data_IF_347879549324
#
_entry.id   IF_347879549324
#
_cell.length_a   1.000
_cell.length_b   1.000
_cell.length_c   1.000
_cell.angle_alpha   90.00
_cell.angle_beta   90.00
_cell.angle_gamma   90.00
#
_symmetry.space_group_name_H-M   'P 1'
#
loop_
_entity.id
_entity.type
_entity.pdbx_description
1 polymer ?
#
# COMPACT_ATOMS: atom_id res chain seq x y z
N UNK A 1 -5.97 4.52 34.39
CA UNK A 1 -6.35 3.33 33.49
C UNK A 1 -6.69 2.25 34.37
N UNK A 2 -8.06 1.69 34.46
CA UNK A 2 -8.05 0.24 35.30
C UNK A 2 -7.58 -0.80 34.67
N UNK A 3 -6.95 -1.89 35.42
CA UNK A 3 -7.04 -3.46 34.66
C UNK A 3 -8.06 -3.99 34.58
N UNK A 4 -9.21 -3.59 34.45
CA UNK A 4 -10.20 -4.14 33.83
C UNK A 4 -10.43 -3.71 31.83
N UNK A 5 -9.63 -2.57 31.45
CA UNK A 5 -10.07 -2.03 30.25
C UNK A 5 -8.70 -2.71 29.73
N UNK A 6 -8.20 -3.06 30.30
CA UNK A 6 -7.36 -3.84 29.56
C UNK A 6 -7.25 -5.49 29.31
N UNK A 7 -7.88 -5.94 29.95
CA UNK A 7 -8.26 -7.61 29.67
C UNK A 7 -9.53 -7.10 28.85
N UNK A 8 -10.53 -6.39 28.87
CA UNK A 8 -11.42 -6.04 28.24
C UNK A 8 -11.01 -5.70 26.51
N UNK A 9 -10.25 -5.04 26.13
CA UNK A 9 -9.32 -4.75 24.82
C UNK A 9 -8.65 -6.25 24.30
N UNK A 10 -7.99 -7.20 25.34
CA UNK A 10 -7.80 -7.99 24.71
C UNK A 10 -8.47 -9.28 24.18
N UNK A 11 -9.78 -9.57 24.80
CA UNK A 11 -11.05 -9.98 24.51
C UNK A 11 -11.44 -9.63 23.27
N UNK A 12 -11.67 -8.46 23.03
CA UNK A 12 -12.19 -7.69 21.80
C UNK A 12 -11.28 -7.86 21.00
N UNK A 13 -9.98 -8.09 20.93
CA UNK A 13 -8.67 -8.02 19.97
C UNK A 13 -8.83 -9.73 19.45
N UNK A 14 -9.73 -10.67 20.01
CA UNK A 14 -9.35 -12.10 19.53
C UNK A 14 -10.01 -12.44 18.11
N UNK A 15 -9.44 -13.03 17.55
CA UNK A 15 -10.24 -13.75 16.13
C UNK A 15 -9.90 -12.21 15.40
N UNK A 16 -8.95 -10.94 15.17
CA UNK A 16 -9.14 -9.75 14.66
C UNK A 16 -7.80 -9.89 13.34
N UNK A 17 -7.39 -11.37 13.38
CA UNK A 17 -7.13 -12.21 12.11
C UNK A 17 -7.91 -12.85 11.00
N UNK A 18 -9.03 -12.78 11.42
CA UNK A 18 -10.08 -13.57 10.83
C UNK A 18 -11.11 -12.35 9.99
N UNK A 19 -11.62 -12.55 8.49
CA UNK A 19 -11.86 -11.92 7.65
C UNK A 19 -13.37 -11.46 8.34
N UNK A 20 -13.99 -12.10 8.89
CA UNK A 20 -15.49 -12.23 9.78
C UNK A 20 -15.41 -10.79 11.05
N UNK A 21 -13.71 -10.57 11.35
CA UNK A 21 -13.76 -9.38 12.30
C UNK A 21 -14.28 -8.35 11.98
N UNK A 22 -14.51 -7.13 13.04
CA UNK A 22 -15.06 -6.27 12.73
C UNK A 22 -13.89 -4.97 12.32
N UNK A 23 -12.60 -5.41 12.70
CA UNK A 23 -11.53 -4.50 11.84
C UNK A 23 -11.79 -4.86 10.26
N UNK A 24 -11.28 -6.13 9.69
CA UNK A 24 -11.46 -6.42 7.87
C UNK A 24 -12.70 -5.91 8.10
N UNK A 25 -13.98 -5.73 8.56
CA UNK A 25 -14.73 -5.41 7.79
C UNK A 25 -15.19 -3.88 7.43
N UNK A 26 -14.52 -3.25 8.70
CA UNK A 26 -14.21 -1.81 8.83
C UNK A 26 -13.40 -1.60 7.16
N UNK A 27 -12.03 -2.09 7.04
CA UNK A 27 -11.47 -2.17 6.26
C UNK A 27 -11.98 -2.54 4.79
N UNK A 28 -12.79 -3.24 4.76
CA UNK A 28 -13.35 -3.40 3.07
C UNK A 28 -14.42 -2.09 3.33
N UNK A 29 -14.83 -1.83 3.93
CA UNK A 29 -16.24 -0.81 4.02
C UNK A 29 -15.10 0.65 3.67
N UNK A 30 -13.94 0.76 4.10
CA UNK A 30 -13.05 2.20 3.91
C UNK A 30 -12.52 1.38 1.83
N UNK A 31 -12.15 0.86 1.85
CA UNK A 31 -11.93 0.57 0.64
C UNK A 31 -13.36 0.28 -0.44
N UNK A 32 -14.32 0.14 0.17
CA UNK A 32 -15.55 0.73 -0.83
C UNK A 32 -15.67 2.18 -1.18
N UNK A 33 -15.39 2.62 -0.04
CA UNK A 33 -15.61 4.14 -0.08
C UNK A 33 -14.94 4.90 -1.07
N UNK A 34 -13.61 4.56 -1.33
CA UNK A 34 -12.96 4.59 -2.78
C UNK A 34 -13.16 4.31 -4.43
N UNK A 35 -13.10 3.01 -3.99
CA UNK A 35 -13.55 2.45 -5.37
C UNK A 35 -14.96 1.92 -5.87
N UNK A 36 -15.82 2.28 -5.11
CA UNK A 36 -17.27 2.02 -4.79
C UNK A 36 -17.61 0.96 -4.06
N UNK A 37 -19.62 0.72 -3.66
CA UNK A 37 -19.98 -0.01 -3.11
C UNK A 37 -19.81 -1.32 -3.35
N UNK A 38 -19.97 -1.34 -4.89
CA UNK A 38 -19.88 -2.91 -5.53
C UNK A 38 -18.52 -3.74 -5.59
N UNK A 39 -17.67 -2.88 -5.13
CA UNK A 39 -16.61 -3.12 -5.71
C UNK A 39 -16.19 -4.66 -4.13
N UNK A 40 -15.35 -5.74 -5.26
CA UNK A 40 -14.83 -6.97 -4.27
C UNK A 40 -13.28 -6.86 -4.92
N UNK A 41 -12.62 -7.46 -3.73
CA UNK A 41 -11.63 -8.16 -4.24
C UNK A 41 -11.23 -9.24 -5.16
N UNK A 42 -10.79 -9.36 -6.27
CA UNK A 42 -10.57 -10.93 -6.04
C UNK A 42 -10.41 -11.78 -5.76
N UNK A 43 -9.25 -11.27 -4.79
CA UNK A 43 -8.86 -12.76 -3.63
C UNK A 43 -8.92 -11.78 -2.03
N UNK A 44 -9.26 -12.88 -1.13
CA UNK A 44 -9.10 -12.57 0.03
C UNK A 44 -8.10 -13.62 0.54
N UNK A 45 -6.86 -13.46 0.72
CA UNK A 45 -5.77 -14.06 1.94
C UNK A 45 -5.06 -13.92 2.70
N UNK A 46 -4.13 -14.33 2.97
CA UNK A 46 -3.36 -14.25 4.74
C UNK A 46 -2.13 -13.37 4.59
N UNK A 47 -1.93 -12.22 4.87
CA UNK A 47 -0.53 -11.46 4.50
C UNK A 47 0.84 -12.44 5.53
N UNK A 48 1.60 -12.00 5.58
CA UNK A 48 3.09 -12.79 6.20
C UNK A 48 2.65 -12.32 7.47
N UNK A 49 2.09 -11.23 7.86
CA UNK A 49 1.59 -10.77 9.62
C UNK A 49 0.55 -11.86 10.08
N UNK A 50 -0.13 -12.94 9.50
CA UNK A 50 -1.31 -13.66 9.68
C UNK A 50 -2.58 -12.53 9.64
N UNK A 51 -2.62 -11.62 8.60
CA UNK A 51 -3.85 -10.77 9.18
C UNK A 51 -4.28 -10.88 7.30
N UNK A 52 -5.83 -10.84 7.74
CA UNK A 52 -6.14 -10.74 5.91
C UNK A 52 -5.94 -10.06 5.23
N UNK A 53 -5.76 -9.34 4.04
CA UNK A 53 -5.40 -9.00 3.12
C UNK A 53 -6.11 -9.09 1.79
N UNK A 54 -6.43 -8.15 0.95
CA UNK A 54 -7.37 -8.50 -0.28
C UNK A 54 -6.38 -8.30 -1.45
N UNK A 55 -6.23 -8.69 -2.50
CA UNK A 55 -5.70 -8.34 -3.73
C UNK A 55 -6.74 -7.26 -4.30
N UNK A 56 -5.34 -6.06 -4.94
CA UNK A 56 -6.17 -4.96 -5.33
C UNK A 56 -5.16 -4.77 -7.10
N UNK A 57 -5.52 -4.51 -7.70
CA UNK A 57 -4.69 -4.02 -9.02
C UNK A 57 -4.05 -3.07 -8.77
N UNK A 58 -3.27 -2.12 -9.34
CA UNK A 58 -2.08 -0.79 -9.00
C UNK A 58 -2.98 -0.18 -9.35
N UNK A 59 -4.04 0.04 -10.51
CA UNK A 59 -5.22 1.02 -10.35
C UNK A 59 -5.72 1.08 -9.35
N UNK A 60 -6.26 0.38 -9.05
CA UNK A 60 -7.43 0.18 -7.66
C UNK A 60 -6.64 1.11 -6.69
N UNK A 61 -4.96 0.49 -6.30
CA UNK A 61 -4.38 1.53 -5.03
C UNK A 61 -4.23 2.42 -5.55
N UNK A 62 -4.22 3.25 -6.86
CA UNK A 62 -3.44 4.22 -7.03
C UNK A 62 -4.89 5.11 -6.54
N UNK A 63 -6.49 4.62 -7.21
CA UNK A 63 -7.53 5.19 -6.85
C UNK A 63 -7.74 5.70 -5.22
N UNK A 64 -7.12 4.56 -4.52
CA UNK A 64 -7.63 4.45 -2.89
C UNK A 64 -6.57 5.70 -2.47
N UNK A 65 -5.40 6.05 -3.07
CA UNK A 65 -4.41 7.12 -2.60
C UNK A 65 -5.01 8.49 -3.19
N UNK A 66 -5.89 8.77 -4.31
CA UNK A 66 -5.78 9.81 -4.60
C UNK A 66 -7.12 9.98 -4.12
N UNK A 67 -8.00 9.10 -3.42
CA UNK A 67 -9.01 9.60 -2.27
C UNK A 67 -8.35 9.66 -1.01
N UNK A 68 -7.20 9.39 -0.70
CA UNK A 68 -6.71 10.20 0.58
C UNK A 68 -6.25 11.27 0.57
N UNK A 69 -6.00 11.97 -0.43
CA UNK A 69 -5.82 13.31 -0.57
C UNK A 69 -7.64 14.13 -0.73
N UNK A 70 -8.44 13.87 -1.13
CA UNK A 70 -9.86 14.30 -1.31
C UNK A 70 -9.85 14.39 0.07
N UNK A 71 -9.96 13.41 1.47
CA UNK A 71 -10.50 13.25 2.14
C UNK A 71 -9.58 13.82 3.28
N UNK A 72 -8.59 14.41 3.02
CA UNK A 72 -7.11 14.22 4.16
C UNK A 72 -7.48 15.83 5.20
N UNK A 73 -8.59 16.52 4.67
CA UNK A 73 -8.71 17.79 5.81
C UNK A 73 -9.97 16.37 7.15
N UNK A 74 -10.40 15.51 6.81
CA UNK A 74 -11.48 14.96 7.63
C UNK A 74 -11.08 14.19 8.18
N UNK A 75 -9.91 13.40 7.94
CA UNK A 75 -8.54 12.54 8.18
C UNK A 75 -7.71 12.61 8.78
N UNK A 76 -7.50 12.25 10.46
CA UNK A 76 -6.32 12.37 11.14
C UNK A 76 -5.04 11.43 10.21
N UNK A 77 -5.31 10.73 9.57
CA UNK A 77 -3.92 9.94 8.71
C UNK A 77 -2.76 11.21 8.34
N UNK A 78 -3.31 11.72 7.18
CA UNK A 78 -2.43 12.42 6.46
C UNK A 78 -1.88 13.34 7.43
N UNK A 79 -2.33 13.68 8.34
CA UNK A 79 -1.58 15.04 9.47
C UNK A 79 -0.53 14.06 10.00
N UNK A 80 -0.93 13.17 10.79
CA UNK A 80 0.07 12.45 11.56
C UNK A 80 1.22 11.60 10.45
N UNK A 81 0.78 11.43 9.22
CA UNK A 81 1.83 10.83 8.66
C UNK A 81 2.87 11.97 8.32
N UNK A 82 2.48 13.18 7.85
CA UNK A 82 3.41 14.48 7.73
C UNK A 82 4.14 15.00 9.18
N UNK A 83 3.51 14.82 10.18
CA UNK A 83 4.11 15.35 11.17
C UNK A 83 5.07 14.44 11.95
N UNK A 84 4.92 13.02 11.71
CA UNK A 84 5.58 11.95 12.31
C UNK A 84 6.51 10.87 11.20
N UNK A 85 7.21 11.56 9.76
CA UNK A 85 7.47 10.76 8.70
C UNK A 85 8.32 9.53 9.10
N UNK A 86 9.38 9.78 10.11
CA UNK A 86 10.13 8.53 10.56
C UNK A 86 9.23 7.60 11.05
N UNK A 87 8.24 7.61 11.96
CA UNK A 87 7.38 6.83 12.18
C UNK A 87 6.61 6.14 11.36
N UNK A 88 6.67 6.59 10.15
CA UNK A 88 5.91 6.08 8.87
C UNK A 88 6.61 4.68 8.19
N UNK A 89 7.95 4.79 7.94
CA UNK A 89 9.23 4.13 7.42
C UNK A 89 9.89 3.65 8.26
N UNK A 90 10.49 4.25 8.71
CA UNK A 90 11.96 4.61 9.77
C UNK A 90 12.74 5.54 8.91
N UNK A 91 14.10 5.80 10.08
CA UNK A 91 15.15 6.73 9.50
C UNK A 91 15.94 6.55 7.68
N UNK A 92 15.67 7.14 6.88
CA UNK A 92 16.35 6.75 5.54
C UNK A 92 15.20 6.04 4.54
N UNK A 93 14.43 5.52 5.34
CA UNK A 93 13.40 4.77 4.46
C UNK A 93 12.43 5.94 2.96
N UNK A 94 12.35 5.16 2.12
CA UNK A 94 12.19 5.62 1.06
C UNK A 94 10.85 6.18 1.33
N UNK A 95 9.74 5.78 1.91
CA UNK A 95 8.48 6.65 2.38
C UNK A 95 8.90 7.93 3.17
N UNK A 96 9.50 7.97 4.63
CA UNK A 96 9.82 8.58 5.20
C UNK A 96 10.76 10.16 4.58
N UNK A 97 11.65 9.48 3.25
CA UNK A 97 12.30 10.62 2.97
C UNK A 97 11.21 11.40 1.88
N UNK A 98 10.63 10.58 1.40
CA UNK A 98 9.06 11.69 0.32
C UNK A 98 8.28 12.43 0.81
N UNK A 99 8.22 11.74 2.56
CA UNK A 99 7.25 12.64 3.30
C UNK A 99 7.86 13.77 3.63
N UNK A 100 9.12 14.08 3.88
CA UNK A 100 9.45 14.89 4.62
C UNK A 100 10.23 16.17 3.22
N UNK A 101 10.35 15.39 1.96
CA UNK A 101 10.57 16.42 0.66
C UNK A 101 9.35 16.71 -0.34
N UNK A 102 8.37 15.97 0.20
CA UNK A 102 6.56 16.36 -0.20
C UNK A 102 6.35 17.93 0.65
N UNK A 103 6.61 18.20 1.52
CA UNK A 103 6.34 19.68 2.46
C UNK A 103 4.69 19.68 2.82
N UNK A 104 4.27 18.78 3.27
CA UNK A 104 3.31 18.30 3.45
C UNK A 104 1.91 17.87 2.39
N UNK A 105 2.34 18.10 1.15
CA UNK A 105 1.89 17.67 0.41
C UNK A 105 1.71 16.36 -0.37
N UNK A 106 2.35 15.33 0.12
CA UNK A 106 2.63 14.13 -0.15
C UNK A 106 2.66 13.09 0.93
N UNK A 107 1.76 12.51 0.70
CA UNK A 107 2.11 11.26 2.04
C UNK A 107 2.32 9.73 1.09
N UNK A 108 3.42 8.82 1.78
CA UNK A 108 3.97 7.88 1.18
C UNK A 108 3.93 6.74 1.98
N UNK A 109 3.85 5.52 0.76
CA UNK A 109 3.66 4.74 2.00
C UNK A 109 4.46 3.28 1.44
N UNK A 110 5.68 2.88 1.59
CA UNK A 110 6.70 1.20 1.06
C UNK A 110 5.96 0.35 1.45
N UNK A 111 5.30 -0.82 0.37
CA UNK A 111 4.83 -1.99 0.90
C UNK A 111 6.17 -3.29 0.69
N UNK A 112 5.69 -4.47 1.30
CA UNK A 112 6.53 -5.88 0.55
C UNK A 112 6.62 -6.00 -0.77
N UNK A 113 7.97 -6.26 -1.36
CA UNK A 113 8.24 -6.58 -2.19
C UNK A 113 7.78 -5.47 -3.58
N UNK A 114 8.90 -4.22 -3.06
CA UNK A 114 8.47 -3.09 -4.14
C UNK A 114 7.24 -2.33 -4.88
N UNK A 115 6.56 -2.29 -3.79
CA UNK A 115 5.36 -1.55 -3.48
C UNK A 115 5.54 -0.20 -2.95
N UNK A 116 4.77 1.10 -3.36
CA UNK A 116 5.11 2.34 -2.95
C UNK A 116 3.83 3.00 -3.49
N UNK A 117 3.26 3.28 -2.94
CA UNK A 117 1.61 4.43 -3.15
C UNK A 117 2.29 5.77 -2.42
N UNK A 118 1.51 6.21 -3.27
CA UNK A 118 2.09 7.98 -2.92
C UNK A 118 0.54 8.63 -3.53
N UNK A 119 0.09 9.36 -2.44
CA UNK A 119 -1.36 10.63 -2.84
C UNK A 119 -0.43 11.86 -2.53
N UNK A 120 -0.86 12.26 -3.39
CA UNK A 120 -0.32 13.96 -4.48
C UNK A 120 -0.96 14.86 -3.87
N UNK A 121 -1.11 15.66 -3.26
CA UNK A 121 -1.68 17.46 -3.09
C UNK A 121 -1.20 18.34 -5.00
N UNK A 122 -1.66 18.62 -5.96
CA UNK A 122 -0.88 19.52 -6.69
C UNK A 122 -2.11 19.73 -7.58
N UNK A 123 -2.00 21.00 -7.64
CA UNK A 123 -2.84 22.36 -8.66
C UNK A 123 -3.21 21.38 -9.36
N UNK A 124 -2.79 20.82 -10.46
CA UNK A 124 -3.37 19.85 -12.11
C UNK A 124 -4.47 19.36 -11.40
N UNK A 125 -4.36 18.15 -10.33
CA UNK A 125 -5.35 17.13 -9.74
C UNK A 125 -6.02 17.60 -9.01
N UNK A 126 -7.15 18.78 -8.87
CA UNK A 126 -7.75 19.26 -7.72
C UNK A 126 -8.62 18.00 -6.89
N UNK A 127 -8.77 16.88 -7.57
CA UNK A 127 -9.60 15.25 -6.99
C UNK A 127 -7.98 14.86 -6.19
N UNK A 128 -6.92 14.77 -6.26
CA UNK A 128 -5.74 14.23 -5.69
C UNK A 128 -5.27 13.68 -6.79
N UNK A 129 -4.52 13.51 -6.93
CA UNK A 129 -3.19 12.32 -7.63
C UNK A 129 -2.85 10.90 -6.92
N UNK A 130 -2.90 9.87 -6.68
CA UNK A 130 -2.44 8.48 -6.34
C UNK A 130 -1.65 8.08 -7.53
N UNK A 131 -0.42 7.74 -7.13
CA UNK A 131 0.68 7.29 -7.65
C UNK A 131 0.64 5.75 -7.06
N UNK A 132 1.06 4.38 -7.93
CA UNK A 132 1.47 3.42 -7.27
C UNK A 132 2.48 3.15 -8.19
N UNK A 133 3.51 2.54 -7.18
CA UNK A 133 4.72 1.95 -7.86
C UNK A 133 4.80 0.42 -7.89
N UNK A 134 4.52 -0.82 -8.54
CA UNK A 134 5.00 -1.88 -8.44
C UNK A 134 6.06 -2.30 -9.09
N UNK A 135 7.85 -2.88 -8.29
CA UNK A 135 8.74 -3.15 -9.34
C UNK A 135 8.05 -4.86 -9.17
N UNK A 136 7.75 -5.36 -10.73
CA UNK A 136 8.00 -6.26 -10.67
C UNK A 136 9.30 -7.77 -9.75
N UNK A 137 10.38 -6.71 -9.99
CA UNK A 137 11.47 -7.96 -8.95
C UNK A 137 11.50 -7.13 -7.59
N UNK A 138 11.29 -7.12 -6.61
CA UNK A 138 10.88 -6.76 -5.61
C UNK A 138 12.21 -6.44 -4.75
N UNK A 139 12.95 -7.54 -4.64
CA UNK A 139 14.48 -7.44 -4.45
C UNK A 139 15.72 -6.03 -4.73
N UNK A 140 14.91 -5.28 -5.73
CA UNK A 140 15.86 -4.17 -5.67
C UNK A 140 15.15 -2.83 -5.80
N UNK A 141 15.28 -2.60 -3.99
CA UNK A 141 14.99 -1.52 -3.37
C UNK A 141 15.09 0.10 -4.19
N UNK A 142 16.66 -0.12 -4.83
CA UNK A 142 16.77 1.13 -5.42
C UNK A 142 16.12 1.43 -6.81
N UNK A 143 15.76 0.56 -7.60
CA UNK A 143 14.27 0.66 -8.78
C UNK A 143 13.45 1.30 -8.34
N UNK A 144 12.92 1.07 -6.99
CA UNK A 144 12.06 1.94 -6.60
C UNK A 144 12.00 3.58 -6.51
N UNK A 145 13.31 3.64 -5.86
CA UNK A 145 13.74 4.90 -5.52
C UNK A 145 13.94 5.75 -6.85
N UNK A 146 14.57 5.26 -7.93
CA UNK A 146 14.43 5.70 -9.45
C UNK A 146 13.49 6.01 -9.84
N UNK A 147 12.88 5.31 -9.85
CA UNK A 147 11.10 5.23 -10.55
C UNK A 147 10.50 6.43 -9.49
N UNK A 148 10.29 6.45 -7.97
CA UNK A 148 9.46 7.45 -7.39
C UNK A 148 10.56 8.74 -8.00
N UNK A 149 11.60 9.00 -7.77
CA UNK A 149 12.26 10.30 -8.06
C UNK A 149 11.96 10.77 -9.57
N UNK A 150 12.35 9.93 -10.71
CA UNK A 150 12.01 10.61 -12.16
C UNK A 150 9.99 11.15 -11.60
N UNK A 151 9.26 10.33 -11.15
CA UNK A 151 7.83 10.58 -11.52
C UNK A 151 8.00 11.83 -10.48
N UNK A 152 8.31 12.26 -9.03
CA UNK A 152 8.43 13.39 -8.37
C UNK A 152 8.75 14.33 -8.36
N UNK A 153 10.16 13.97 -9.58
CA UNK A 153 11.00 15.06 -10.12
C UNK A 153 9.84 15.76 -11.36
N UNK A 154 9.05 15.55 -11.86
CA UNK A 154 8.05 16.15 -12.67
C UNK A 154 6.84 16.82 -12.31
N UNK A 155 6.62 16.23 -11.04
CA UNK A 155 5.33 17.25 -10.19
C UNK A 155 6.27 18.00 -9.09
N UNK A 156 7.66 18.44 -9.65
CA UNK A 156 7.98 19.43 -8.96
C UNK A 156 8.67 19.06 -7.54
N UNK A 157 8.67 17.74 -6.90
CA UNK A 157 9.21 17.45 -5.76
C UNK A 157 10.55 16.99 -6.12
N UNK A 158 11.26 17.56 -5.59
CA UNK A 158 12.73 17.05 -5.70
C UNK A 158 13.37 16.17 -4.16
N UNK A 159 13.54 14.85 -5.03
CA UNK A 159 13.97 13.49 -3.72
C UNK A 159 15.48 13.60 -4.17
N UNK A 160 16.16 13.67 -3.20
CA UNK A 160 17.62 13.16 -2.91
C UNK A 160 17.82 11.88 -2.71
N UNK A 161 18.98 11.28 -3.68
CA UNK A 161 19.25 10.15 -3.81
C UNK A 161 20.38 10.34 -2.71
N UNK A 162 19.68 9.01 -1.96
CA UNK A 162 21.07 8.53 -0.72
C UNK A 162 21.95 7.48 -1.89
N UNK A 163 21.77 7.07 -2.25
CA UNK A 163 22.38 6.47 -3.19
C UNK A 163 23.68 7.28 -4.18
N UNK A 164 25.17 6.93 -4.06
CA UNK A 164 26.04 7.50 -4.92
C UNK A 164 25.46 7.19 -6.37
N UNK A 165 25.39 8.27 -7.29
CA UNK A 165 25.45 7.91 -8.94
C UNK A 165 26.24 6.94 -9.34
N UNK A 166 26.57 5.70 -9.09
CA UNK A 166 26.90 4.51 -9.55
C UNK A 166 26.50 4.72 -11.20
N UNK A 167 27.09 5.19 -12.37
CA UNK A 167 26.91 5.19 -13.56
C UNK A 167 25.62 4.37 -14.28
N UNK A 168 24.68 3.37 -13.34
CA UNK A 168 23.79 3.05 -14.14
C UNK A 168 22.97 3.78 -14.78
N UNK A 169 22.64 3.27 -16.61
CA UNK A 169 21.76 4.17 -17.28
C UNK A 169 20.52 3.44 -17.13
N UNK A 170 19.55 4.01 -16.28
CA UNK A 170 18.27 3.17 -15.91
C UNK A 170 17.84 3.55 -17.45
N UNK A 171 17.24 2.60 -17.88
CA UNK A 171 16.55 2.29 -19.23
C UNK A 171 15.68 2.09 -18.79
N UNK A 172 14.29 3.64 -18.92
CA UNK A 172 13.01 3.59 -18.56
C UNK A 172 12.40 2.98 -20.12
N UNK A 173 12.13 1.65 -20.19
CA UNK A 173 11.40 1.35 -21.43
C UNK A 173 9.99 1.47 -21.08
N UNK A 174 8.70 2.22 -22.31
CA UNK A 174 7.32 2.60 -21.77
C UNK A 174 7.37 0.87 -21.89
N UNK A 175 7.28 0.06 -20.86
CA UNK A 175 6.98 -1.26 -21.32
C UNK A 175 5.37 -1.38 -21.20
N UNK A 176 5.00 -2.24 -22.65
CA UNK A 176 3.99 -2.99 -22.83
C UNK A 176 4.23 -4.35 -21.77
N UNK A 177 3.39 -4.41 -20.88
CA UNK A 177 3.13 -5.41 -19.88
C UNK A 177 2.90 -6.53 -20.54
N UNK A 178 4.00 -7.56 -21.00
CA UNK A 178 3.87 -8.38 -21.67
C UNK A 178 2.72 -9.82 -20.71
N UNK A 179 1.91 -10.03 -21.82
CA UNK A 179 0.80 -10.99 -20.97
C UNK A 179 1.34 -12.30 -20.43
N UNK A 180 2.57 -12.82 -21.24
CA UNK A 180 3.25 -13.63 -20.17
C UNK A 180 3.95 -13.53 -18.64
N UNK A 181 3.73 -12.08 -18.15
CA UNK A 181 3.94 -11.99 -17.05
C UNK A 181 2.60 -12.13 -15.66
N UNK A 182 1.85 -11.81 -16.89
CA UNK A 182 0.57 -12.13 -15.69
C UNK A 182 0.21 -13.52 -16.02
N UNK A 183 0.73 -14.31 -16.61
CA UNK A 183 0.24 -16.21 -15.94
C UNK A 183 1.29 -16.79 -15.10
N UNK A 184 2.62 -15.94 -14.79
CA UNK A 184 2.76 -16.02 -13.86
C UNK A 184 2.95 -15.53 -12.71
N UNK A 185 2.14 -14.68 -12.40
CA UNK A 185 1.16 -14.21 -11.21
C UNK A 185 0.82 -14.76 -10.37
N UNK A 186 -0.37 -15.62 -11.90
CA UNK A 186 -1.24 -16.38 -11.77
C UNK A 186 -1.21 -17.86 -10.97
N UNK A 187 -0.05 -18.46 -11.00
CA UNK A 187 0.37 -19.51 -10.59
C UNK A 187 0.98 -20.01 -9.27
N UNK A 188 1.00 -18.58 -8.89
CA UNK A 188 1.18 -18.70 -6.78
C UNK A 188 0.64 -19.45 -6.16
N UNK A 189 -0.11 -21.00 -6.25
CA UNK A 189 -0.99 -21.40 -5.64
C UNK A 189 -1.00 -21.97 -4.39
N UNK A 190 0.13 -21.18 -3.61
CA UNK A 190 0.48 -21.06 -2.01
C UNK A 190 -0.17 -20.21 -1.46
N UNK A 191 -1.28 -19.14 -2.08
CA UNK A 191 -1.91 -18.45 -0.97
C UNK A 191 -2.99 -19.37 -0.30
N UNK A 192 -2.98 -18.98 1.21
CA UNK A 192 -4.04 -19.48 2.24
C UNK A 192 -5.50 -18.94 1.99
N UNK A 193 -6.20 -19.17 1.10
CA UNK A 193 -7.50 -18.57 0.70
C UNK A 193 -8.30 -18.38 1.92
N UNK A 194 -9.33 -16.94 2.06
CA UNK A 194 -10.26 -17.24 3.00
C UNK A 194 -11.52 -18.12 2.23
N UNK A 195 -12.23 -19.35 2.88
CA UNK A 195 -13.41 -19.81 2.85
C UNK A 195 -14.54 -19.40 3.14
N UNK A 196 -15.15 -18.43 2.63
CA UNK A 196 -16.49 -18.00 3.65
C UNK A 196 -17.50 -18.67 3.97
N UNK A 197 -17.79 -20.20 3.23
CA UNK A 197 -18.88 -21.15 3.43
C UNK A 197 -18.40 -21.76 4.66
N UNK A 198 -16.80 -22.21 5.00
CA UNK A 198 -16.60 -22.52 6.02
C UNK A 198 -15.71 -21.68 7.04
N UNK A 199 -15.83 -20.39 7.05
CA UNK A 199 -15.08 -19.24 7.82
C UNK A 199 -14.24 -20.34 8.45
N UNK A 200 -13.28 -20.19 7.38
CA UNK A 200 -12.27 -20.81 7.78
C UNK A 200 -10.94 -20.41 6.43
N UNK A 201 -9.29 -20.32 6.80
CA UNK A 201 -8.42 -20.03 5.50
C UNK A 201 -8.07 -21.52 5.64
N UNK A 202 -8.46 -21.66 4.34
CA UNK A 202 -8.16 -23.10 3.00
C UNK A 202 -6.61 -23.14 2.86
N UNK A 203 -5.99 -23.91 3.13
CA UNK A 203 -4.80 -24.52 2.95
C UNK A 203 -4.45 -25.29 1.68
N UNK A 204 -4.14 -25.34 0.42
CA UNK A 204 -3.57 -26.54 -0.15
C UNK A 204 -2.65 -26.83 -0.03
N UNK A 205 -2.37 -28.14 0.73
CA UNK A 205 -1.04 -28.66 0.81
C UNK A 205 -1.45 -29.88 -0.16
N UNK A 206 -1.16 -29.85 -1.63
CA UNK A 206 -0.53 -31.42 -1.87
C UNK A 206 0.83 -32.05 -1.68
N UNK A 207 0.18 -32.72 -0.98
CA UNK A 207 1.73 -34.01 -0.80
C UNK A 207 1.56 -34.89 -1.63
#
# INVERSE_FOLDING_TARGET
>A
LTRSSAASDVYKRQGYTLPNHRVFKAYMEQIRSYLGKDWKPLRIAKDGCGLPTVSNTVAELAQIYAGLVRDKDDDWIWEAMIRHPDLVGGFNRLDSTILKAGEGKVIAKEGADGLLGLAIEHPDYPNGLGIVIKIAHGWNSQATWYVARAILGVLGIDLRNPYPLHRQKAFIVPGIVHPRYLDVLTDIDTWDEWDPDKDRWTYDIEV
#
